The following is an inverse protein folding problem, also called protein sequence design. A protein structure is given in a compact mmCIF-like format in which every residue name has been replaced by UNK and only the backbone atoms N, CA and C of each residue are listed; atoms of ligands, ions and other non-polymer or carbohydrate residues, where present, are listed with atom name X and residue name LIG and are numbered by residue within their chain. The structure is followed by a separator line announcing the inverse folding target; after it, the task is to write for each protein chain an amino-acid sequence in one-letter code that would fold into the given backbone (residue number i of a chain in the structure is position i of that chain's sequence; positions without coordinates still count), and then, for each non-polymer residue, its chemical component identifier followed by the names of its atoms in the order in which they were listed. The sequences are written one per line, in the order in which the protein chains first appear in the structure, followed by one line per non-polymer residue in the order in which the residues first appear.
data_IF_469473252870
#
_entry.id   IF_469473252870
#
_cell.length_a   1.000
_cell.length_b   1.000
_cell.length_c   1.000
_cell.angle_alpha   90.00
_cell.angle_beta   90.00
_cell.angle_gamma   90.00
#
_symmetry.space_group_name_H-M   'P 1'
#
loop_
_entity.id
_entity.type
_entity.pdbx_description
1 polymer ?
#
# COMPACT_ATOMS: atom_id res chain seq x y z
N UNK A 1 -0.37 -2.26 10.71
CA UNK A 1 -0.44 -3.43 9.84
C UNK A 1 -1.85 -3.88 9.77
N UNK A 2 -2.03 -4.33 8.08
CA UNK A 2 -2.93 -5.27 7.51
C UNK A 2 -2.67 -5.66 6.09
N UNK A 3 -3.40 -6.86 6.21
CA UNK A 3 -3.20 -7.11 4.90
C UNK A 3 -5.21 -7.36 4.14
N UNK A 4 -4.61 -6.57 3.03
CA UNK A 4 -6.11 -6.23 2.05
C UNK A 4 -6.74 -7.44 1.90
N UNK A 5 -7.83 -7.82 1.89
CA UNK A 5 -8.83 -8.78 1.55
C UNK A 5 -9.18 -8.45 0.17
N UNK A 6 -10.01 -7.17 -0.54
CA UNK A 6 -10.93 -6.78 -0.98
C UNK A 6 -10.47 -5.34 -1.29
N UNK A 7 -10.57 -4.58 -2.13
CA UNK A 7 -10.85 -3.55 -2.82
C UNK A 7 -12.42 -2.88 -2.94
N UNK A 8 -12.78 -1.38 -2.37
CA UNK A 8 -14.37 -1.15 -2.91
C UNK A 8 -14.68 0.42 -3.22
N UNK A 9 -14.89 0.75 -3.35
CA UNK A 9 -15.18 2.17 -3.83
C UNK A 9 -15.74 2.98 -2.22
N UNK A 10 -14.83 3.69 -1.55
CA UNK A 10 -15.28 5.03 -0.69
C UNK A 10 -16.21 5.64 -0.63
N UNK A 11 -17.04 6.12 0.61
CA UNK A 11 -18.14 6.70 0.35
C UNK A 11 -17.61 8.15 1.25
N UNK A 12 -16.42 8.13 1.46
CA UNK A 12 -15.92 9.04 2.43
C UNK A 12 -15.53 10.29 1.68
N UNK A 13 -15.74 11.38 2.36
CA UNK A 13 -15.00 12.63 1.72
C UNK A 13 -13.83 12.64 2.00
N UNK A 14 -12.66 12.70 1.02
CA UNK A 14 -11.32 12.09 0.78
C UNK A 14 -10.88 13.83 0.47
N UNK A 15 -9.74 14.30 0.83
CA UNK A 15 -8.54 15.18 0.25
C UNK A 15 -7.07 14.47 0.50
N UNK A 16 -6.44 15.23 -0.80
CA UNK A 16 -5.02 15.40 -1.13
C UNK A 16 -4.37 15.33 0.23
N UNK A 17 -3.43 14.05 0.50
CA UNK A 17 -2.70 14.87 1.89
C UNK A 17 -1.32 15.92 1.61
N UNK A 18 -1.09 16.43 2.42
CA UNK A 18 0.03 17.55 2.45
C UNK A 18 1.53 16.72 2.00
N UNK A 19 1.28 15.93 2.66
CA UNK A 19 3.14 15.53 2.91
C UNK A 19 3.05 13.77 1.98
N UNK A 20 4.49 14.08 1.07
CA UNK A 20 5.03 13.11 0.61
C UNK A 20 5.90 11.98 1.31
N UNK A 21 5.95 10.51 1.13
CA UNK A 21 6.57 10.14 1.85
C UNK A 21 7.08 8.95 0.96
N UNK A 22 8.55 8.40 1.50
CA UNK A 22 8.87 6.91 0.75
C UNK A 22 7.72 5.89 1.03
N UNK A 23 7.77 4.90 0.11
CA UNK A 23 7.02 4.03 0.32
C UNK A 23 8.18 2.50 -0.20
N UNK A 24 8.63 1.49 0.73
CA UNK A 24 9.51 0.25 0.57
C UNK A 24 8.75 -0.35 0.06
N UNK A 25 9.04 -1.26 -1.02
CA UNK A 25 7.87 -2.32 -1.11
C UNK A 25 9.02 -3.90 -1.16
N UNK A 26 8.12 -4.88 -0.62
CA UNK A 26 9.44 -6.30 -0.49
C UNK A 26 8.24 -7.31 -0.97
N UNK A 27 8.36 -8.31 -1.27
CA UNK A 27 7.46 -9.87 -2.07
C UNK A 27 7.95 -10.46 -0.84
N UNK A 28 7.24 -11.68 0.10
CA UNK A 28 7.24 -12.64 0.39
C UNK A 28 6.58 -13.80 0.57
N UNK A 29 6.45 -14.45 0.99
CA UNK A 29 5.99 -15.98 1.06
C UNK A 29 5.22 -16.46 2.18
N UNK A 30 4.23 -16.65 2.07
CA UNK A 30 3.13 -17.41 2.99
C UNK A 30 3.51 -18.56 3.53
N UNK A 31 3.15 -19.33 4.70
CA UNK A 31 3.46 -20.83 5.02
C UNK A 31 2.58 -21.51 3.86
N UNK A 32 2.35 -21.05 2.96
CA UNK A 32 1.66 -22.24 1.59
C UNK A 32 2.32 -21.72 0.50
N UNK A 33 3.27 -20.65 0.41
CA UNK A 33 4.05 -20.24 -0.48
C UNK A 33 3.46 -19.20 -1.24
N UNK A 34 2.10 -18.98 -0.96
CA UNK A 34 1.30 -17.89 -2.24
C UNK A 34 2.62 -16.15 -2.00
N UNK A 35 2.30 -15.43 -2.98
CA UNK A 35 3.04 -14.68 -3.01
C UNK A 35 2.64 -13.52 -2.22
N UNK A 36 2.98 -12.48 -1.58
CA UNK A 36 2.22 -11.69 -1.13
C UNK A 36 3.45 -10.19 -1.49
N UNK A 37 2.70 -9.16 -1.81
CA UNK A 37 3.27 -7.55 -1.95
C UNK A 37 3.64 -6.79 -0.76
N UNK A 38 4.04 -6.67 0.04
CA UNK A 38 4.46 -6.21 1.33
C UNK A 38 4.63 -4.52 0.58
N UNK A 39 3.90 -3.39 1.37
CA UNK A 39 4.31 -2.16 1.14
C UNK A 39 4.03 -1.49 2.58
N UNK A 40 5.15 -0.72 3.14
CA UNK A 40 5.23 0.13 4.41
C UNK A 40 5.92 1.93 3.99
N UNK A 41 5.08 2.29 4.44
CA UNK A 41 5.41 4.23 4.32
C UNK A 41 6.18 4.58 5.77
N UNK A 42 7.30 5.60 5.01
CA UNK A 42 7.95 6.42 6.14
C UNK A 42 7.50 7.78 6.20
N UNK A 43 7.66 8.37 7.14
CA UNK A 43 7.32 9.61 7.74
C UNK A 43 8.61 10.37 6.69
N UNK A 44 8.20 11.78 6.84
CA UNK A 44 8.66 12.20 5.69
C UNK A 44 9.73 12.77 6.25
N UNK A 45 11.12 13.43 5.28
CA UNK A 45 13.14 13.56 5.73
C UNK A 45 13.03 14.71 7.23
N UNK A 46 11.46 14.98 7.56
CA UNK A 46 12.17 16.31 8.94
C UNK A 46 12.09 15.69 10.16
N UNK A 47 12.72 14.52 10.27
CA UNK A 47 13.29 14.03 10.97
C UNK A 47 14.56 14.12 11.81
N UNK A 48 15.13 14.10 12.84
CA UNK A 48 16.63 13.37 13.33
C UNK A 48 16.48 12.02 13.59
N UNK A 49 15.70 11.45 13.21
CA UNK A 49 15.83 10.11 14.11
C UNK A 49 15.29 8.90 12.87
N UNK A 50 15.88 7.64 12.84
CA UNK A 50 15.87 6.83 11.86
C UNK A 50 14.20 6.87 11.07
N UNK A 51 14.11 6.68 10.30
CA UNK A 51 12.50 6.75 9.32
C UNK A 51 11.83 5.84 10.00
N UNK A 52 10.99 6.12 11.28
CA UNK A 52 9.67 5.12 11.76
C UNK A 52 8.65 4.91 10.76
N UNK A 53 8.76 3.73 10.59
CA UNK A 53 7.40 3.13 10.07
C UNK A 53 6.09 3.75 10.51
N UNK A 54 5.02 4.17 9.76
CA UNK A 54 4.16 5.12 9.53
C UNK A 54 2.68 4.42 9.52
N UNK A 55 2.89 3.63 8.04
CA UNK A 55 2.25 2.16 7.68
C UNK A 55 2.52 1.38 7.03
N UNK A 56 1.86 0.18 7.14
CA UNK A 56 2.31 -0.62 6.44
C UNK A 56 1.03 -1.65 5.66
N UNK A 57 1.01 -2.16 4.73
CA UNK A 57 -0.25 -3.20 4.01
C UNK A 57 0.61 -4.27 3.76
N UNK A 58 -0.42 -5.37 3.40
CA UNK A 58 0.15 -6.93 2.04
C UNK A 58 -1.25 -6.43 1.33
N UNK A 59 -1.07 -7.44 0.12
CA UNK A 59 -1.75 -7.72 -0.49
C UNK A 59 -1.11 -9.05 -1.27
N UNK A 60 -2.25 -10.08 -1.19
CA UNK A 60 -1.45 -11.21 -2.11
C UNK A 60 -2.34 -10.77 -3.82
N UNK A 61 -2.33 -12.22 -4.51
CA UNK A 61 -2.05 -11.84 -6.03
C UNK A 61 -3.20 -11.68 -6.47
N UNK A 62 -4.39 -11.65 -5.75
CA UNK A 62 -5.93 -11.58 -5.88
C UNK A 62 -6.10 -10.28 -5.72
N UNK A 63 -5.78 -9.73 -4.32
CA UNK A 63 -6.41 -8.16 -4.19
C UNK A 63 -5.07 -7.23 -5.09
N UNK A 64 -4.13 -7.96 -5.65
CA UNK A 64 -2.63 -6.52 -6.63
C UNK A 64 -3.65 -6.55 -7.88
N UNK A 65 -4.40 -7.81 -8.40
CA UNK A 65 -5.02 -7.65 -9.12
C UNK A 65 -6.35 -6.62 -9.21
N UNK A 66 -7.16 -6.46 -8.36
CA UNK A 66 -7.89 -5.79 -8.17
C UNK A 66 -7.33 -4.12 -7.77
N UNK A 67 -6.36 -4.31 -7.49
CA UNK A 67 -5.64 -2.87 -7.32
C UNK A 67 -5.18 -2.31 -8.58
N UNK A 68 -4.09 -3.24 -9.07
CA UNK A 68 -4.00 -2.66 -10.97
C UNK A 68 -5.22 -2.38 -11.76
N UNK A 69 -6.29 -3.41 -11.61
CA UNK A 69 -7.39 -2.57 -12.23
C UNK A 69 -7.96 -1.63 -12.07
N UNK A 70 -8.39 -1.05 -11.10
CA UNK A 70 -8.47 -0.10 -9.86
C UNK A 70 -7.58 1.09 -10.38
N UNK A 71 -6.60 1.09 -10.14
CA UNK A 71 -5.11 2.24 -11.11
C UNK A 71 -5.59 2.55 -12.82
N UNK A 72 -6.04 1.36 -13.36
CA UNK A 72 -5.50 1.22 -15.07
C UNK A 72 -6.62 2.47 -14.97
N UNK A 73 -8.18 1.73 -14.01
CA UNK A 73 -9.39 2.41 -14.65
C UNK A 73 -9.48 4.05 -14.27
N UNK A 74 -8.84 4.17 -12.86
CA UNK A 74 -8.69 6.12 -12.73
C UNK A 74 -7.28 6.78 -13.57
N UNK A 75 -6.51 6.08 -14.21
CA UNK A 75 -5.49 6.73 -14.61
C UNK A 75 -5.50 6.72 -16.12
N UNK A 76 -6.04 5.56 -16.61
CA UNK A 76 -6.78 5.53 -18.30
C UNK A 76 -5.30 5.07 -19.15
N UNK A 77 -4.24 4.26 -18.12
CA UNK A 77 -3.25 4.41 -19.14
C UNK A 77 -3.02 2.05 -18.97
#
# INVERSE_FOLDING_TARGET
MARIRSFEEGTQSIKIHRTEVDCYHQTIRDSSGNLHIHLTTFGSDDRESAPKSSQSIQLNEAAARQLVQILQEAFHF
#
